data_IF_884752689877
#
_entry.id   IF_884752689877
#
_cell.length_a   1.000
_cell.length_b   1.000
_cell.length_c   1.000
_cell.angle_alpha   90.00
_cell.angle_beta   90.00
_cell.angle_gamma   90.00
#
_symmetry.space_group_name_H-M   'P 1'
#
loop_
_entity.id
_entity.type
_entity.pdbx_description
1 polymer ?
#
# COMPACT_ATOMS: atom_id res chain seq x y z
N UNK A 1 -47.72 48.76 -41.08
CA UNK A 1 -46.41 49.13 -41.26
C UNK A 1 -45.92 48.33 -40.11
N UNK A 2 -45.50 46.43 -40.32
CA UNK A 2 -44.44 45.63 -39.79
C UNK A 2 -43.25 46.23 -39.61
N UNK A 3 -42.53 46.48 -38.68
CA UNK A 3 -40.96 46.16 -38.64
C UNK A 3 -40.58 44.49 -37.52
N UNK A 4 -39.90 44.17 -38.18
CA UNK A 4 -38.87 43.39 -37.98
C UNK A 4 -37.75 43.52 -36.98
N UNK A 5 -37.77 42.94 -35.62
CA UNK A 5 -37.56 41.80 -35.19
C UNK A 5 -37.04 40.88 -34.13
N UNK A 6 -36.94 40.00 -33.75
CA UNK A 6 -36.24 39.47 -32.98
C UNK A 6 -35.00 39.83 -32.05
N UNK A 7 -34.59 39.18 -30.44
CA UNK A 7 -34.75 37.47 -30.31
C UNK A 7 -34.84 37.43 -28.77
N UNK A 8 -35.71 36.63 -28.10
CA UNK A 8 -34.99 35.43 -26.82
C UNK A 8 -33.90 36.09 -26.22
N UNK A 9 -33.88 37.09 -25.36
CA UNK A 9 -32.70 36.77 -24.14
C UNK A 9 -33.13 36.13 -23.10
N UNK A 10 -33.49 34.89 -23.39
CA UNK A 10 -33.56 33.69 -22.21
C UNK A 10 -31.73 33.43 -21.92
N UNK A 11 -31.84 34.17 -20.87
CA UNK A 11 -29.98 34.35 -20.72
C UNK A 11 -30.16 33.14 -19.77
N UNK A 12 -29.90 31.82 -20.54
CA UNK A 12 -29.10 30.87 -20.34
C UNK A 12 -27.55 31.15 -19.05
N UNK A 13 -28.32 31.05 -17.63
CA UNK A 13 -27.26 30.84 -16.93
C UNK A 13 -27.09 29.48 -16.98
N UNK A 14 -26.37 28.92 -18.06
CA UNK A 14 -25.83 27.32 -17.98
C UNK A 14 -24.61 27.62 -17.42
N UNK A 15 -24.32 28.34 -15.87
CA UNK A 15 -23.55 28.03 -15.28
C UNK A 15 -23.46 25.96 -15.43
N UNK A 16 -22.37 25.94 -16.26
CA UNK A 16 -21.73 24.82 -16.01
C UNK A 16 -20.90 23.63 -15.01
N UNK A 17 -22.21 23.51 -14.38
CA UNK A 17 -21.87 22.86 -13.37
C UNK A 17 -21.06 21.64 -14.12
N UNK A 18 -19.53 21.86 -14.42
CA UNK A 18 -18.61 20.58 -14.04
C UNK A 18 -18.89 19.65 -13.08
N UNK A 19 -20.15 19.11 -12.35
CA UNK A 19 -20.19 18.13 -11.83
C UNK A 19 -19.24 16.96 -12.05
N UNK A 20 -18.04 17.60 -11.63
CA UNK A 20 -17.06 16.15 -11.77
C UNK A 20 -17.38 15.24 -10.45
N UNK A 21 -18.26 14.41 -11.24
CA UNK A 21 -18.76 12.77 -10.60
C UNK A 21 -17.20 12.66 -9.43
N UNK A 22 -17.15 12.55 -8.78
CA UNK A 22 -15.95 11.64 -7.80
C UNK A 22 -16.16 10.47 -8.40
N UNK A 23 -14.32 10.27 -8.82
CA UNK A 23 -14.48 9.34 -9.78
C UNK A 23 -14.60 8.00 -8.44
N UNK A 24 -15.60 6.90 -8.71
CA UNK A 24 -15.61 5.98 -7.98
C UNK A 24 -14.19 5.29 -7.85
N UNK A 25 -13.58 5.19 -6.98
CA UNK A 25 -12.58 4.21 -6.77
C UNK A 25 -12.57 3.68 -5.67
N UNK A 26 -13.48 2.18 -5.67
CA UNK A 26 -13.41 1.63 -4.53
C UNK A 26 -13.25 -0.06 -4.40
N UNK A 27 -12.74 -0.65 -3.42
CA UNK A 27 -12.44 -2.26 -3.88
C UNK A 27 -13.07 -2.95 -2.87
N UNK A 28 -13.87 -3.77 -2.62
CA UNK A 28 -14.48 -4.84 -2.28
C UNK A 28 -13.98 -6.39 -2.49
N UNK A 29 -13.94 -6.91 -1.21
CA UNK A 29 -14.08 -8.57 -1.20
C UNK A 29 -15.28 -9.19 -1.82
N UNK A 30 -15.24 -10.42 -2.52
CA UNK A 30 -16.35 -11.24 -2.81
C UNK A 30 -16.02 -12.25 -3.05
N UNK A 31 -16.45 -13.09 -1.48
CA UNK A 31 -16.27 -14.39 -1.49
C UNK A 31 -16.93 -15.26 -1.84
N UNK A 32 -16.54 -16.62 -2.24
CA UNK A 32 -17.31 -17.81 -2.36
C UNK A 32 -17.95 -19.08 -1.53
N UNK A 33 -17.21 -18.26 -0.19
CA UNK A 33 -17.78 -19.10 1.00
C UNK A 33 -18.72 -18.53 2.02
N UNK A 34 -19.45 -19.16 3.18
CA UNK A 34 -19.82 -18.33 4.28
C UNK A 34 -18.72 -18.09 5.08
N UNK A 35 -17.74 -18.89 5.27
CA UNK A 35 -16.34 -18.54 6.12
C UNK A 35 -15.29 -16.94 5.87
N UNK A 36 -15.69 -16.79 4.39
CA UNK A 36 -14.56 -15.86 3.87
C UNK A 36 -13.68 -16.52 3.49
N UNK A 37 -12.94 -17.39 3.59
CA UNK A 37 -11.81 -17.92 3.34
C UNK A 37 -11.14 -18.33 1.79
N UNK A 38 -11.94 -18.00 0.55
CA UNK A 38 -11.57 -17.94 -0.63
C UNK A 38 -12.28 -16.30 -0.64
N UNK A 39 -11.97 -15.35 -1.83
CA UNK A 39 -12.59 -14.13 -2.15
C UNK A 39 -11.71 -13.67 -3.21
N UNK A 40 -12.69 -13.44 -4.00
CA UNK A 40 -11.91 -12.16 -5.14
C UNK A 40 -11.93 -10.73 -4.47
N UNK A 41 -10.64 -10.06 -4.89
CA UNK A 41 -10.97 -8.43 -4.48
C UNK A 41 -11.41 -8.28 -6.01
N UNK A 42 -12.44 -7.37 -5.75
CA UNK A 42 -12.79 -6.60 -6.96
C UNK A 42 -12.86 -4.75 -7.07
N UNK A 43 -12.14 -4.53 -7.90
CA UNK A 43 -12.13 -3.25 -8.11
C UNK A 43 -13.20 -2.50 -8.84
N UNK A 44 -14.01 -1.40 -8.21
CA UNK A 44 -14.97 -0.75 -8.76
C UNK A 44 -14.25 0.60 -9.06
N UNK A 45 -13.80 0.87 -10.56
CA UNK A 45 -13.30 1.92 -10.94
C UNK A 45 -14.82 2.84 -12.68
N UNK A 46 -14.88 4.13 -12.16
CA UNK A 46 -16.16 4.43 -12.89
C UNK A 46 -17.21 3.92 -13.57
N UNK A 47 -17.78 2.90 -12.80
CA UNK A 47 -18.93 2.34 -13.45
C UNK A 47 -18.48 0.56 -13.77
N UNK A 48 -17.26 0.69 -13.69
CA UNK A 48 -16.70 -0.71 -14.47
C UNK A 48 -16.44 -2.06 -13.13
N UNK A 49 -16.81 -2.71 -13.54
CA UNK A 49 -16.32 -3.77 -12.00
C UNK A 49 -15.08 -4.66 -12.78
N UNK A 50 -13.75 -4.65 -11.47
CA UNK A 50 -12.46 -5.97 -12.38
C UNK A 50 -12.45 -7.01 -11.17
N UNK A 51 -12.11 -7.77 -11.23
CA UNK A 51 -11.44 -8.39 -10.31
C UNK A 51 -10.18 -8.33 -10.82
N UNK A 52 -9.49 -8.04 -9.03
CA UNK A 52 -8.06 -7.32 -9.72
C UNK A 52 -6.82 -8.75 -8.89
N UNK A 53 -7.68 -9.32 -7.85
CA UNK A 53 -7.16 -10.48 -7.22
C UNK A 53 -8.06 -11.59 -7.03
N UNK A 54 -7.41 -12.72 -6.89
CA UNK A 54 -8.59 -13.81 -7.35
C UNK A 54 -7.92 -14.79 -6.44
N UNK A 55 -9.43 -15.70 -5.39
CA UNK A 55 -9.08 -16.48 -4.58
C UNK A 55 -8.11 -16.27 -3.35
N UNK A 56 -8.27 -14.98 -3.28
CA UNK A 56 -7.37 -14.83 -2.31
C UNK A 56 -7.94 -15.00 -0.61
N UNK A 57 -7.08 -15.24 0.23
CA UNK A 57 -7.67 -16.07 1.20
C UNK A 57 -7.90 -14.88 2.23
N UNK A 58 -9.28 -14.84 2.97
CA UNK A 58 -9.44 -13.92 3.95
C UNK A 58 -9.09 -12.77 3.89
N UNK A 59 -9.40 -12.22 2.64
CA UNK A 59 -8.82 -10.37 3.01
C UNK A 59 -8.91 -9.51 3.48
N UNK A 60 -7.82 -8.87 4.35
CA UNK A 60 -8.69 -7.88 5.38
C UNK A 60 -8.19 -6.52 3.58
N UNK A 61 -9.37 -5.72 3.39
CA UNK A 61 -9.08 -4.36 2.67
C UNK A 61 -9.30 -3.00 3.69
N UNK A 62 -8.04 -2.20 3.46
CA UNK A 62 -7.95 -0.71 4.48
C UNK A 62 -7.89 0.15 3.08
N UNK A 63 -8.46 0.95 3.50
CA UNK A 63 -7.85 2.39 2.08
C UNK A 63 -7.28 3.13 3.50
N UNK A 64 -6.00 3.21 2.61
CA UNK A 64 -4.59 3.76 3.61
C UNK A 64 -4.58 5.64 3.14
N UNK A 65 -5.79 5.91 1.98
CA UNK A 65 -5.47 7.24 1.55
C UNK A 65 -6.75 7.67 0.65
N UNK A 66 -7.18 8.47 -0.64
CA UNK A 66 -8.18 8.76 -1.03
C UNK A 66 -7.54 7.44 -2.69
N UNK A 67 -6.31 7.24 -3.35
CA UNK A 67 -5.73 6.55 -3.74
C UNK A 67 -5.50 5.74 -4.04
N UNK A 68 -5.09 4.76 -2.51
CA UNK A 68 -4.23 3.62 -2.19
C UNK A 68 -5.48 3.21 -1.67
N UNK A 69 -5.74 1.33 -1.56
CA UNK A 69 -5.57 0.27 -0.56
C UNK A 69 -4.67 -0.21 -0.32
N UNK A 70 -4.78 -0.84 1.48
CA UNK A 70 -3.80 -1.95 1.51
C UNK A 70 -4.89 -3.23 1.71
N UNK A 71 -4.34 -4.07 1.04
CA UNK A 71 -4.92 -5.08 1.23
C UNK A 71 -3.85 -6.37 1.51
N UNK A 72 -4.24 -7.03 3.00
CA UNK A 72 -3.53 -7.82 3.60
C UNK A 72 -4.74 -9.32 3.40
N UNK A 73 -3.71 -10.19 3.25
CA UNK A 73 -4.23 -11.35 2.82
C UNK A 73 -3.25 -12.90 3.47
N UNK A 74 -3.84 -13.88 3.76
CA UNK A 74 -3.30 -15.41 4.47
C UNK A 74 -2.83 -15.59 2.92
N UNK A 75 -1.46 -16.43 3.28
CA UNK A 75 -0.71 -17.36 2.20
C UNK A 75 -0.59 -18.18 2.98
N UNK A 76 -1.35 -18.88 4.18
CA UNK A 76 -0.45 -19.96 4.74
C UNK A 76 -0.42 -19.14 5.88
N UNK A 77 0.24 -20.28 7.17
CA UNK A 77 1.06 -19.48 8.51
C UNK A 77 2.73 -19.89 7.90
N UNK A 78 3.31 -19.13 8.42
CA UNK A 78 3.08 -17.50 8.78
C UNK A 78 3.31 -16.67 7.50
N UNK A 79 3.03 -17.14 6.43
CA UNK A 79 3.04 -16.34 4.89
C UNK A 79 1.70 -15.34 5.32
N UNK A 80 2.22 -13.93 5.06
CA UNK A 80 1.03 -13.03 5.06
C UNK A 80 1.60 -11.97 3.77
N UNK A 81 0.30 -12.09 2.61
CA UNK A 81 0.37 -11.24 1.62
C UNK A 81 -0.13 -9.71 1.91
N UNK A 82 1.12 -8.90 0.74
CA UNK A 82 0.24 -7.49 1.33
C UNK A 82 0.36 -6.74 0.14
N UNK A 83 -0.66 -6.14 -0.42
CA UNK A 83 -1.05 -5.73 -1.40
C UNK A 83 -1.62 -3.86 -1.38
N UNK A 84 -0.55 -3.19 -2.28
CA UNK A 84 -1.17 -2.21 -2.31
C UNK A 84 -1.45 -1.72 -3.65
N UNK A 85 -3.19 -0.83 -3.52
CA UNK A 85 -3.84 -1.27 -4.73
C UNK A 85 -4.06 0.48 -4.98
N UNK A 86 -3.11 0.68 -6.27
CA UNK A 86 -3.51 2.39 -6.66
C UNK A 86 -4.57 2.19 -7.80
N UNK A 87 -5.22 3.22 -8.38
CA UNK A 87 -6.10 3.49 -9.46
C UNK A 87 -5.65 2.27 -10.82
N UNK A 88 -4.17 2.55 -11.42
CA UNK A 88 -3.86 2.11 -12.55
C UNK A 88 -2.70 1.05 -12.20
N UNK A 89 -2.54 0.73 -11.30
CA UNK A 89 -1.12 0.08 -10.60
C UNK A 89 -0.82 -0.76 -8.60
N UNK A 90 -0.24 -1.38 -8.58
CA UNK A 90 -0.32 -2.68 -8.03
C UNK A 90 1.10 -2.54 -7.08
N UNK A 91 1.37 -2.93 -6.35
CA UNK A 91 2.62 -3.18 -5.50
C UNK A 91 2.36 -4.44 -4.28
N UNK A 92 3.12 -5.22 -4.62
CA UNK A 92 2.75 -6.91 -3.67
C UNK A 92 4.49 -7.23 -2.92
N UNK A 93 4.17 -7.75 -1.39
CA UNK A 93 5.40 -8.18 -0.84
C UNK A 93 4.63 -9.12 0.18
N UNK A 94 5.29 -9.93 0.79
CA UNK A 94 5.12 -11.18 1.61
C UNK A 94 6.02 -11.28 2.61
N UNK A 95 7.19 -10.28 3.03
CA UNK A 95 8.19 -9.59 3.49
C UNK A 95 7.53 -8.23 4.20
N UNK A 96 6.50 -7.76 4.30
CA UNK A 96 6.27 -6.03 4.73
C UNK A 96 7.30 -6.14 6.26
N UNK A 97 8.05 -5.00 6.37
CA UNK A 97 8.26 -4.74 7.91
C UNK A 97 7.26 -3.47 8.12
N UNK A 98 7.29 -2.76 7.13
CA UNK A 98 6.45 -1.10 7.44
C UNK A 98 6.40 -0.18 6.33
N UNK A 99 5.37 0.58 6.44
CA UNK A 99 5.47 1.32 5.55
C UNK A 99 4.46 2.60 5.41
N UNK A 100 4.69 3.74 4.84
CA UNK A 100 4.69 5.53 4.96
C UNK A 100 4.17 5.44 3.47
N UNK A 101 2.41 5.80 4.11
CA UNK A 101 1.50 6.07 2.71
C UNK A 101 1.99 7.54 2.28
N UNK A 102 2.22 8.47 3.53
CA UNK A 102 2.86 10.56 3.01
C UNK A 102 3.59 10.41 2.21
N UNK A 103 4.93 9.27 1.98
CA UNK A 103 6.13 9.73 1.50
C UNK A 103 6.31 8.23 0.34
N UNK A 104 4.82 7.72 0.51
CA UNK A 104 4.90 6.29 -0.30
C UNK A 104 5.73 5.14 -0.13
N UNK A 105 6.33 5.18 0.90
CA UNK A 105 7.49 3.91 1.03
C UNK A 105 7.28 2.98 1.72
N UNK A 106 7.99 1.83 1.05
CA UNK A 106 7.69 0.35 1.41
C UNK A 106 9.28 0.16 1.98
N UNK A 107 8.82 -0.58 3.54
CA UNK A 107 9.73 -1.04 3.75
C UNK A 107 10.01 -2.50 4.03
N UNK A 108 10.70 -3.66 2.92
CA UNK A 108 10.60 -4.99 3.23
C UNK A 108 11.96 -6.01 3.72
N UNK A 109 11.87 -7.01 3.60
CA UNK A 109 13.18 -8.09 4.05
C UNK A 109 12.63 -8.73 2.49
N UNK A 110 14.35 -9.09 2.06
CA UNK A 110 14.67 -10.09 1.43
C UNK A 110 15.13 -11.23 1.91
N UNK A 111 14.42 -12.29 2.86
CA UNK A 111 14.98 -13.03 3.51
C UNK A 111 16.12 -13.82 3.26
N UNK A 112 15.52 -14.54 2.03
CA UNK A 112 16.72 -15.45 1.07
C UNK A 112 17.97 -14.64 0.70
N UNK A 113 17.90 -12.87 0.17
CA UNK A 113 19.10 -12.14 -0.12
C UNK A 113 19.39 -11.54 1.57
N UNK A 114 19.10 -11.89 2.40
CA UNK A 114 19.74 -11.62 3.62
C UNK A 114 19.87 -9.96 3.58
N UNK A 115 18.45 -9.05 3.12
CA UNK A 115 18.78 -7.68 2.75
C UNK A 115 17.57 -7.37 3.41
N UNK A 116 17.39 -6.02 3.80
CA UNK A 116 16.35 -4.77 4.54
C UNK A 116 16.51 -3.68 3.04
N UNK A 117 15.65 -3.97 2.48
CA UNK A 117 15.23 -2.49 1.59
C UNK A 117 14.01 -1.49 1.86
N UNK A 118 14.39 -0.41 1.22
CA UNK A 118 13.37 0.67 1.03
C UNK A 118 12.88 0.87 -0.38
N UNK A 119 11.96 1.00 -1.07
CA UNK A 119 11.11 0.75 -1.88
C UNK A 119 9.79 1.90 -2.29
N UNK A 120 10.28 3.12 -3.30
CA UNK A 120 8.80 3.62 -3.49
C UNK A 120 7.56 2.87 -3.67
N UNK A 121 6.58 2.88 -3.37
CA UNK A 121 5.37 2.51 -3.69
C UNK A 121 5.17 2.12 -4.96
N UNK A 122 4.95 0.88 -6.19
CA UNK A 122 4.83 1.26 -7.62
C UNK A 122 5.89 1.37 -8.15
N UNK A 123 6.88 0.87 -7.58
CA UNK A 123 8.35 1.03 -8.19
C UNK A 123 9.17 -0.01 -7.97
N UNK A 124 9.90 -0.91 -9.09
CA UNK A 124 10.73 -1.73 -8.81
C UNK A 124 12.11 -1.20 -8.12
N UNK A 125 12.22 -0.29 -8.37
CA UNK A 125 13.64 0.53 -7.49
C UNK A 125 13.84 0.53 -6.05
N UNK A 126 14.86 -0.50 -5.72
CA UNK A 126 14.78 -0.75 -4.21
C UNK A 126 16.21 -0.46 -4.15
N UNK A 127 16.44 0.25 -2.92
CA UNK A 127 17.53 0.24 -1.97
C UNK A 127 17.84 -0.17 -0.90
N UNK A 128 19.32 -0.76 -0.63
CA UNK A 128 19.54 -1.72 0.41
C UNK A 128 19.90 -0.37 1.52
N UNK A 129 18.77 -0.92 2.69
CA UNK A 129 18.90 -0.58 3.91
C UNK A 129 20.23 -0.71 4.84
N UNK A 130 19.75 -2.27 4.98
CA UNK A 130 20.36 -3.47 6.04
C UNK A 130 21.08 -4.36 5.10
N UNK A 131 22.32 -4.70 5.58
CA UNK A 131 22.88 -5.91 5.15
C UNK A 131 23.21 -7.16 6.38
N UNK A 132 21.79 -7.89 6.13
CA UNK A 132 21.51 -9.09 7.17
C UNK A 132 22.44 -9.84 7.36
N UNK A 133 23.86 -10.40 6.41
CA UNK A 133 24.24 -11.29 6.22
C UNK A 133 26.13 -10.72 7.24
N UNK A 134 25.72 -9.89 8.17
CA UNK A 134 27.07 -9.07 8.37
C UNK A 134 26.49 -9.73 10.22
N UNK A 135 27.86 -10.22 11.02
CA UNK A 135 27.59 -10.97 12.08
C UNK A 135 27.04 -10.69 13.24
N UNK A 136 26.69 -9.05 13.57
CA UNK A 136 25.64 -8.68 14.34
C UNK A 136 24.57 -8.72 14.33
N UNK A 137 24.06 -9.21 12.93
CA UNK A 137 22.61 -9.68 13.28
C UNK A 137 22.27 -11.12 13.15
N UNK A 138 23.33 -12.38 13.83
CA UNK A 138 23.73 -13.50 13.95
C UNK A 138 22.62 -13.71 15.41
N UNK A 139 22.32 -12.66 16.20
CA UNK A 139 21.41 -12.71 17.32
C UNK A 139 19.43 -12.72 16.73
N UNK A 140 19.61 -12.80 15.48
CA UNK A 140 18.09 -12.86 15.25
C UNK A 140 17.72 -14.35 15.30
N UNK A 141 16.22 -14.61 16.13
CA UNK A 141 15.96 -15.71 16.20
C UNK A 141 14.75 -16.30 14.90
N UNK A 142 14.57 -15.62 13.98
CA UNK A 142 13.73 -16.48 13.01
C UNK A 142 15.31 -16.72 11.37
N UNK A 143 16.25 -16.24 11.46
CA UNK A 143 17.39 -17.11 10.43
C UNK A 143 17.07 -17.12 9.20
N UNK A 144 15.77 -17.16 8.92
CA UNK A 144 15.38 -17.57 7.68
C UNK A 144 13.69 -16.66 7.11
N UNK A 145 13.38 -15.77 8.09
CA UNK A 145 12.18 -14.97 8.03
C UNK A 145 12.30 -13.91 8.37
N UNK A 146 13.29 -13.06 8.27
CA UNK A 146 13.26 -11.57 8.55
C UNK A 146 12.53 -11.04 8.85
N UNK A 147 11.71 -11.10 8.34
CA UNK A 147 10.32 -9.33 8.42
C UNK A 147 10.00 -9.85 9.40
N UNK A 148 9.73 -10.99 10.55
CA UNK A 148 8.64 -10.96 11.07
C UNK A 148 9.59 -10.92 12.51
N UNK A 149 10.58 -10.58 12.62
CA UNK A 149 12.12 -10.02 13.75
C UNK A 149 11.40 -8.61 13.64
N UNK A 150 10.95 -7.84 12.36
CA UNK A 150 11.09 -6.54 12.43
C UNK A 150 10.12 -6.04 11.96
N UNK A 151 9.05 -6.63 11.69
CA UNK A 151 7.63 -5.90 11.57
C UNK A 151 6.77 -5.61 13.16
N UNK A 152 6.97 -6.39 13.82
CA UNK A 152 5.94 -5.59 15.22
C UNK A 152 6.34 -4.57 15.73
N UNK A 153 7.29 -4.62 15.87
CA UNK A 153 7.56 -3.07 16.46
C UNK A 153 8.26 -1.48 15.59
N UNK A 154 8.72 -2.01 14.31
CA UNK A 154 9.22 -0.96 13.23
C UNK A 154 7.95 0.09 12.51
N UNK A 155 8.44 1.13 12.84
CA UNK A 155 7.55 2.35 12.42
C UNK A 155 8.37 3.44 11.97
N UNK A 156 7.04 4.20 11.00
CA UNK A 156 7.49 5.52 10.75
C UNK A 156 6.95 6.50 11.53
N UNK A 157 7.73 7.62 11.92
CA UNK A 157 7.69 8.63 13.09
C UNK A 157 6.67 9.83 12.78
N UNK A 158 6.19 10.45 12.91
CA UNK A 158 5.44 11.85 12.28
C UNK A 158 6.33 12.58 11.62
N UNK A 159 7.87 12.65 11.36
CA UNK A 159 8.39 13.37 10.72
C UNK A 159 8.92 12.06 9.41
N UNK A 160 8.70 11.45 8.93
CA UNK A 160 8.34 10.04 7.48
C UNK A 160 10.23 10.00 7.97
N UNK A 161 10.99 9.48 9.24
CA UNK A 161 11.72 8.81 9.60
C UNK A 161 11.42 7.59 9.90
N UNK A 162 11.75 6.36 9.50
CA UNK A 162 11.87 5.19 9.98
C UNK A 162 12.77 4.57 11.63
N UNK A 163 11.99 4.58 12.09
CA UNK A 163 12.49 3.45 13.59
C UNK A 163 12.70 1.62 13.07
N UNK A 164 13.61 1.35 12.46
CA UNK A 164 13.84 -0.21 12.43
C UNK A 164 14.22 -0.60 13.47
N UNK A 165 13.50 -1.57 13.82
CA UNK A 165 13.65 -2.22 15.12
C UNK A 165 13.71 -3.97 14.93
N UNK A 166 14.45 -4.39 15.55
CA UNK A 166 14.49 -5.91 15.81
C UNK A 166 14.15 -6.41 17.07
N UNK A 167 13.27 -7.56 17.08
CA UNK A 167 12.30 -8.06 18.59
C UNK A 167 12.70 -9.62 18.75
N UNK A 168 12.23 -9.69 19.91
CA UNK A 168 11.98 -11.25 20.40
C UNK A 168 11.71 -11.14 21.66
N UNK A 169 10.24 -11.17 21.18
CA UNK A 169 9.39 -11.46 22.53
C UNK A 169 9.02 -10.05 23.67
N UNK A 170 9.46 -8.79 22.37
CA UNK A 170 8.99 -7.22 23.36
C UNK A 170 10.89 -7.06 23.73
N UNK A 171 11.91 -8.47 23.32
CA UNK A 171 13.29 -7.62 24.14
C UNK A 171 13.84 -6.86 23.03
N UNK A 172 14.21 -5.87 22.51
CA UNK A 172 14.90 -5.10 21.46
C UNK A 172 16.39 -5.81 21.58
N UNK A 173 16.38 -6.29 20.57
CA UNK A 173 17.70 -6.98 19.74
C UNK A 173 18.57 -5.95 18.57
N UNK A 174 17.57 -5.38 18.18
CA UNK A 174 18.38 -4.66 17.34
C UNK A 174 17.72 -2.94 16.82
N UNK A 175 18.10 -2.03 16.98
CA UNK A 175 17.22 -0.52 16.73
C UNK A 175 18.31 0.87 15.97
N UNK A 176 17.74 1.06 14.73
CA UNK A 176 18.37 2.01 13.81
C UNK A 176 17.27 2.95 13.44
N UNK A 177 17.28 4.57 13.65
CA UNK A 177 17.22 5.31 13.30
C UNK A 177 17.22 5.78 11.30
N UNK A 178 16.60 5.87 10.60
CA UNK A 178 16.79 5.75 9.42
C UNK A 178 16.06 7.20 8.56
N UNK A 179 16.66 8.01 8.25
CA UNK A 179 16.22 9.14 7.89
C UNK A 179 16.19 9.17 6.70
N UNK A 180 14.65 9.14 5.69
CA UNK A 180 13.88 9.42 4.42
C UNK A 180 14.53 8.41 3.93
N UNK A 181 13.85 7.12 4.11
CA UNK A 181 14.54 6.06 3.38
C UNK A 181 14.76 5.48 2.28
N UNK A 182 13.12 6.05 1.30
CA UNK A 182 13.39 5.93 -0.09
C UNK A 182 13.50 7.17 -0.73
N UNK A 183 14.26 7.84 -0.21
CA UNK A 183 14.54 9.10 -0.39
C UNK A 183 13.74 10.31 -0.17
N UNK A 184 14.21 11.67 -0.19
CA UNK A 184 13.39 12.83 -0.59
C UNK A 184 12.86 13.01 -2.36
N UNK A 185 11.52 13.01 -2.34
CA UNK A 185 10.63 13.06 -4.00
C UNK A 185 11.64 15.07 -4.04
N UNK A 186 13.28 14.90 -4.33
CA UNK A 186 13.25 16.20 -5.25
C UNK A 186 12.21 15.97 -6.70
N UNK A 187 11.51 16.84 -6.59
CA UNK A 187 10.93 17.43 -7.56
C UNK A 187 12.31 18.59 -8.56
#
# INVERSE_FOLDING_TARGET
>A
MFNKQNIVCLFLVLFSLKSYAKEDFNLISQCTDEYETSCNVVLTANGKKNILLHDIKSPSIEKVNEDIFHVVSSCGSPCVGHYFIGKHEEDYTEELISFDIKSKCIIESDSRKKKIYAKKMFTNNKRILIDLSEKKFNILPSKFNYYSDFSEMSHFDNTGELNLIANDYGKILFKKKIQNPCGSNSK
#
